data_IF_491353849664
#
_entry.id   IF_491353849664
#
_cell.length_a   1.000
_cell.length_b   1.000
_cell.length_c   1.000
_cell.angle_alpha   90.00
_cell.angle_beta   90.00
_cell.angle_gamma   90.00
#
_symmetry.space_group_name_H-M   'P 1'
#
loop_
_entity.id
_entity.type
_entity.pdbx_description
1 polymer ?
#
# COMPACT_ATOMS: atom_id res chain seq x y z
N UNK A 1 -14.08 -32.19 24.98
CA UNK A 1 -14.33 -31.14 24.62
C UNK A 1 -12.86 -30.49 24.86
N UNK A 2 -12.49 -30.14 22.87
CA UNK A 2 -11.12 -29.96 22.79
C UNK A 2 -10.80 -28.65 23.63
N UNK A 3 -9.86 -28.32 23.80
CA UNK A 3 -8.94 -26.91 24.14
C UNK A 3 -9.14 -25.92 23.44
N UNK A 4 -10.73 -25.11 23.59
CA UNK A 4 -10.85 -23.96 22.59
C UNK A 4 -10.11 -22.72 22.18
N UNK A 5 -9.37 -22.55 23.58
CA UNK A 5 -8.40 -21.68 23.96
C UNK A 5 -7.54 -21.29 22.87
N UNK A 6 -6.65 -22.71 22.12
CA UNK A 6 -5.48 -22.88 21.70
C UNK A 6 -5.92 -22.48 19.97
N UNK A 7 -7.11 -21.63 19.94
CA UNK A 7 -7.94 -20.91 18.51
C UNK A 7 -7.83 -19.54 18.33
N UNK A 8 -7.25 -19.04 19.62
CA UNK A 8 -7.93 -17.30 19.67
C UNK A 8 -6.35 -16.80 19.83
N UNK A 9 -6.60 -15.77 19.27
CA UNK A 9 -5.32 -14.68 18.95
C UNK A 9 -5.66 -13.38 19.66
N UNK A 10 -5.01 -13.24 20.67
CA UNK A 10 -5.09 -11.67 21.28
C UNK A 10 -4.65 -10.84 20.28
N UNK A 11 -5.12 -9.97 19.88
CA UNK A 11 -4.59 -8.44 19.06
C UNK A 11 -4.60 -7.68 20.10
N UNK A 12 -2.89 -7.18 20.16
CA UNK A 12 -2.98 -5.37 20.77
C UNK A 12 -2.66 -4.37 20.06
N UNK A 13 -3.17 -3.53 19.72
CA UNK A 13 -3.32 -2.01 18.81
C UNK A 13 -3.62 -0.64 19.64
N UNK A 14 -3.74 -0.11 18.50
CA UNK A 14 -4.13 1.44 18.92
C UNK A 14 -5.36 1.66 18.32
N UNK A 15 -6.32 2.31 18.97
CA UNK A 15 -7.75 3.57 18.42
C UNK A 15 -6.99 4.24 17.42
N UNK A 16 -7.73 5.25 16.38
CA UNK A 16 -7.34 6.35 15.79
C UNK A 16 -6.93 7.65 16.78
N UNK A 17 -6.90 7.23 18.29
CA UNK A 17 -5.90 8.30 19.09
C UNK A 17 -4.90 8.42 19.83
N UNK A 18 -4.28 7.17 19.42
CA UNK A 18 -3.40 6.42 20.30
C UNK A 18 -3.51 5.98 21.51
N UNK A 19 -4.66 5.17 21.74
CA UNK A 19 -5.34 4.72 22.78
C UNK A 19 -5.03 3.50 22.51
N UNK A 20 -4.21 2.23 23.44
CA UNK A 20 -3.95 1.03 23.39
C UNK A 20 -5.29 0.44 23.44
N UNK A 21 -5.50 -0.26 22.79
CA UNK A 21 -6.96 -1.04 22.61
C UNK A 21 -6.36 -3.06 22.64
N UNK A 22 -7.02 -3.82 23.19
CA UNK A 22 -7.25 -4.96 23.22
C UNK A 22 -7.91 -5.77 22.80
N UNK A 23 -8.33 -6.89 21.62
CA UNK A 23 -9.25 -7.06 21.58
C UNK A 23 -8.52 -8.80 21.17
N UNK A 24 -9.69 -9.75 21.10
CA UNK A 24 -9.53 -11.35 20.79
C UNK A 24 -10.20 -11.73 19.26
N UNK A 25 -9.76 -12.44 18.85
CA UNK A 25 -10.32 -12.98 17.20
C UNK A 25 -10.05 -14.39 17.81
N UNK A 26 -11.71 -15.09 17.69
CA UNK A 26 -11.81 -16.32 17.47
C UNK A 26 -12.41 -17.17 16.27
N UNK A 27 -12.11 -18.01 16.22
CA UNK A 27 -12.80 -18.98 14.73
C UNK A 27 -14.39 -18.57 14.94
N UNK A 28 -14.79 -18.84 13.23
CA UNK A 28 -16.02 -19.09 13.24
C UNK A 28 -16.83 -20.32 13.69
N UNK A 29 -17.68 -20.07 14.21
CA UNK A 29 -18.75 -21.34 14.29
C UNK A 29 -19.25 -21.80 13.50
N UNK A 30 -20.43 -22.78 13.62
CA UNK A 30 -21.26 -22.99 12.41
C UNK A 30 -22.55 -21.77 12.06
N UNK A 31 -22.90 -21.27 13.47
CA UNK A 31 -23.65 -20.08 12.99
C UNK A 31 -22.93 -18.82 12.62
N UNK A 32 -21.65 -18.38 12.79
CA UNK A 32 -21.26 -17.30 12.21
C UNK A 32 -21.27 -17.91 10.92
N UNK A 33 -21.01 -19.02 10.58
CA UNK A 33 -20.83 -19.08 9.24
C UNK A 33 -22.19 -19.43 8.47
N UNK A 34 -22.91 -19.95 9.13
CA UNK A 34 -24.61 -20.14 8.29
C UNK A 34 -24.70 -17.92 8.08
N UNK A 35 -24.34 -16.96 9.07
CA UNK A 35 -24.79 -15.89 8.98
C UNK A 35 -23.53 -15.19 7.97
N UNK A 36 -22.57 -15.65 7.80
CA UNK A 36 -21.58 -15.33 6.82
C UNK A 36 -22.43 -15.24 5.52
N UNK A 37 -22.63 -16.43 5.06
CA UNK A 37 -23.54 -16.99 3.96
C UNK A 37 -25.18 -16.75 3.67
N UNK A 38 -25.67 -15.60 4.63
CA UNK A 38 -26.56 -15.22 4.10
C UNK A 38 -26.26 -14.07 3.61
N UNK A 39 -24.96 -13.74 4.09
CA UNK A 39 -25.01 -11.91 3.75
C UNK A 39 -24.04 -11.87 2.06
N UNK A 40 -23.39 -13.30 2.54
CA UNK A 40 -22.78 -13.56 0.79
C UNK A 40 -24.24 -13.59 -0.25
N UNK A 41 -25.00 -14.78 0.14
CA UNK A 41 -26.55 -14.67 -0.91
C UNK A 41 -27.03 -13.27 -0.90
N UNK A 42 -27.07 -12.60 -0.16
CA UNK A 42 -27.97 -11.11 -0.70
C UNK A 42 -26.90 -10.39 -0.99
N UNK A 43 -25.83 -9.57 -0.59
CA UNK A 43 -25.02 -9.02 -1.50
C UNK A 43 -24.46 -9.67 -2.76
N UNK A 44 -24.56 -11.13 -2.85
CA UNK A 44 -24.52 -11.38 -4.28
C UNK A 44 -25.56 -11.34 -5.42
N UNK A 45 -27.08 -11.32 -5.02
CA UNK A 45 -27.59 -11.15 -5.59
C UNK A 45 -28.10 -9.40 -6.00
N UNK A 46 -27.58 -8.51 -4.93
CA UNK A 46 -27.49 -6.93 -5.15
C UNK A 46 -27.08 -6.70 -6.23
N UNK A 47 -25.53 -6.96 -6.15
CA UNK A 47 -24.52 -6.96 -7.30
C UNK A 47 -24.56 -7.11 -8.25
N UNK A 48 -25.67 -8.31 -8.54
CA UNK A 48 -26.07 -8.68 -9.97
C UNK A 48 -26.91 -8.03 -10.17
N UNK A 49 -28.54 -7.95 -9.62
CA UNK A 49 -29.23 -6.80 -10.09
C UNK A 49 -28.67 -5.38 -10.35
N UNK A 50 -27.65 -4.81 -9.77
CA UNK A 50 -27.04 -3.83 -9.80
C UNK A 50 -26.01 -3.80 -11.07
N UNK A 51 -26.55 -4.91 -11.93
CA UNK A 51 -25.48 -5.31 -12.95
C UNK A 51 -23.72 -5.27 -13.29
N UNK A 52 -23.21 -5.98 -11.82
CA UNK A 52 -21.88 -6.05 -11.65
C UNK A 52 -21.84 -7.74 -12.50
N UNK A 53 -20.25 -7.96 -12.91
CA UNK A 53 -20.24 -9.09 -13.91
C UNK A 53 -19.89 -10.30 -12.69
N UNK A 54 -20.20 -11.42 -13.53
CA UNK A 54 -20.07 -12.64 -12.79
C UNK A 54 -18.28 -12.83 -12.87
N UNK A 55 -17.48 -13.50 -12.03
CA UNK A 55 -15.99 -13.81 -12.63
C UNK A 55 -15.25 -14.50 -13.24
N UNK A 56 -16.09 -15.19 -13.50
CA UNK A 56 -16.07 -16.26 -14.86
C UNK A 56 -16.08 -15.41 -16.25
N UNK A 57 -17.03 -13.81 -16.09
CA UNK A 57 -16.72 -12.96 -17.05
C UNK A 57 -15.76 -11.90 -17.10
N UNK A 58 -14.94 -11.84 -16.15
CA UNK A 58 -13.91 -11.31 -15.81
C UNK A 58 -12.93 -10.85 -16.70
N UNK A 59 -12.38 -11.83 -17.25
CA UNK A 59 -11.34 -12.11 -18.73
C UNK A 59 -11.73 -11.57 -19.81
N UNK A 60 -13.16 -11.91 -20.37
CA UNK A 60 -13.57 -11.35 -21.54
C UNK A 60 -13.83 -9.40 -21.23
N UNK A 61 -14.26 -9.11 -19.94
CA UNK A 61 -14.52 -8.21 -19.63
C UNK A 61 -13.21 -7.18 -19.68
N UNK A 62 -12.06 -7.95 -19.02
CA UNK A 62 -10.36 -6.89 -19.11
C UNK A 62 -10.01 -6.64 -20.41
N UNK A 63 -10.30 -7.88 -21.27
CA UNK A 63 -9.78 -7.83 -22.78
C UNK A 63 -10.97 -6.61 -23.56
N UNK A 64 -12.16 -6.68 -23.53
CA UNK A 64 -13.27 -5.65 -24.35
C UNK A 64 -12.95 -3.97 -23.57
N UNK A 65 -12.04 -3.96 -22.37
CA UNK A 65 -11.92 -2.86 -21.93
C UNK A 65 -10.72 -2.27 -22.04
N UNK A 66 -9.95 -2.99 -22.53
CA UNK A 66 -8.54 -2.79 -23.46
C UNK A 66 -7.19 -2.79 -21.91
N UNK A 67 -8.29 -3.09 -20.56
CA UNK A 67 -7.12 -3.28 -19.27
C UNK A 67 -6.21 -4.57 -19.86
N UNK A 68 -6.68 -5.61 -20.47
CA UNK A 68 -5.43 -7.02 -20.79
C UNK A 68 -5.59 -7.10 -21.56
N UNK A 69 -4.33 -6.55 -22.48
CA UNK A 69 -3.89 -6.93 -24.39
C UNK A 69 -3.39 -8.36 -24.47
N UNK A 70 -3.16 -8.74 -25.48
CA UNK A 70 -2.31 -9.72 -26.04
C UNK A 70 -0.65 -9.37 -25.46
N UNK A 71 -0.29 -8.07 -25.27
CA UNK A 71 1.20 -7.85 -25.16
C UNK A 71 0.91 -8.23 -23.43
N UNK A 72 0.10 -7.62 -22.56
CA UNK A 72 0.14 -7.89 -21.35
C UNK A 72 0.22 -9.83 -20.79
N UNK A 73 -1.03 -10.71 -21.52
CA UNK A 73 -1.41 -12.00 -21.73
C UNK A 73 0.70 -12.73 -22.13
N UNK A 74 1.03 -11.91 -22.60
CA UNK A 74 2.91 -12.66 -22.92
C UNK A 74 3.72 -11.93 -21.66
N UNK A 75 3.45 -11.49 -21.40
CA UNK A 75 4.53 -10.76 -20.34
C UNK A 75 4.04 -11.52 -18.82
N UNK A 76 2.64 -11.76 -18.60
CA UNK A 76 2.31 -12.92 -17.81
C UNK A 76 2.49 -13.65 -17.39
N UNK A 77 2.78 -14.48 -19.33
CA UNK A 77 3.20 -15.84 -19.38
C UNK A 77 5.23 -16.03 -19.47
N UNK A 78 5.16 -15.06 -19.52
CA UNK A 78 6.51 -15.05 -19.47
C UNK A 78 7.47 -14.80 -18.46
N UNK A 79 6.51 -13.92 -17.22
CA UNK A 79 7.01 -14.14 -16.03
C UNK A 79 6.54 -15.04 -15.22
N UNK A 80 5.00 -15.87 -15.20
CA UNK A 80 5.16 -17.21 -14.63
C UNK A 80 6.15 -18.30 -15.62
N UNK A 81 6.65 -18.58 -16.72
CA UNK A 81 7.67 -19.44 -17.00
C UNK A 81 8.86 -18.99 -16.35
N UNK A 82 9.52 -18.03 -15.95
CA UNK A 82 10.71 -17.23 -15.49
C UNK A 82 10.57 -18.17 -14.31
N UNK A 83 9.23 -17.95 -13.26
CA UNK A 83 9.57 -18.11 -11.87
C UNK A 83 9.26 -19.98 -12.03
N UNK A 84 8.51 -20.81 -12.84
CA UNK A 84 8.35 -21.75 -12.59
C UNK A 84 9.72 -22.37 -13.12
N UNK A 85 10.47 -22.15 -14.10
CA UNK A 85 11.60 -22.56 -14.36
C UNK A 85 12.44 -22.29 -13.31
N UNK A 86 12.74 -21.20 -13.34
CA UNK A 86 13.94 -21.05 -11.69
C UNK A 86 13.51 -21.71 -10.49
N UNK A 87 12.76 -22.18 -10.26
CA UNK A 87 12.19 -22.69 -9.03
C UNK A 87 12.81 -24.38 -9.45
N UNK A 88 12.35 -24.30 -10.30
CA UNK A 88 12.80 -26.23 -10.94
C UNK A 88 14.68 -26.18 -10.76
N UNK A 89 14.96 -25.28 -11.25
CA UNK A 89 16.60 -25.06 -11.16
C UNK A 89 17.34 -24.62 -9.92
N UNK A 90 16.55 -24.11 -9.26
CA UNK A 90 17.34 -23.40 -7.63
C UNK A 90 17.45 -25.02 -6.79
N UNK A 91 15.85 -25.54 -6.92
CA UNK A 91 15.65 -26.79 -6.39
C UNK A 91 16.28 -27.81 -7.24
N UNK A 92 16.58 -28.07 -8.01
CA UNK A 92 18.07 -29.28 -8.57
C UNK A 92 19.06 -29.09 -8.10
N UNK A 93 19.64 -27.87 -8.20
CA UNK A 93 20.88 -26.98 -8.73
C UNK A 93 21.72 -27.79 -9.50
N UNK A 94 23.13 -27.45 -9.02
CA UNK A 94 23.89 -28.22 -10.51
C UNK A 94 24.20 -27.01 -11.42
N UNK A 95 24.09 -26.00 -11.66
CA UNK A 95 24.61 -24.50 -11.77
C UNK A 95 25.17 -24.18 -11.05
N UNK A 96 26.14 -23.11 -11.95
CA UNK A 96 27.15 -22.11 -10.72
C UNK A 96 26.59 -21.71 -9.67
N UNK A 97 27.16 -20.92 -8.76
CA UNK A 97 26.86 -20.17 -7.54
C UNK A 97 26.34 -18.72 -8.09
N UNK A 98 27.07 -18.01 -8.90
CA UNK A 98 26.83 -16.93 -9.14
C UNK A 98 25.22 -16.72 -10.69
N UNK A 99 25.59 -18.16 -11.25
CA UNK A 99 24.01 -18.03 -12.31
C UNK A 99 22.93 -18.82 -11.34
N UNK A 100 23.21 -19.02 -10.43
CA UNK A 100 22.03 -19.38 -9.44
C UNK A 100 21.65 -18.14 -8.64
N UNK A 101 22.33 -17.58 -8.38
CA UNK A 101 22.06 -16.00 -7.17
C UNK A 101 21.14 -14.58 -8.95
N UNK A 102 22.13 -15.41 -10.22
CA UNK A 102 21.22 -14.55 -11.36
C UNK A 102 19.61 -14.90 -11.38
N UNK A 103 19.80 -15.95 -11.14
CA UNK A 103 18.21 -16.60 -11.23
C UNK A 103 17.30 -16.22 -10.28
N UNK A 104 17.69 -16.18 -9.00
CA UNK A 104 17.32 -16.05 -7.78
C UNK A 104 16.86 -14.36 -8.24
N UNK A 105 17.69 -13.68 -8.49
CA UNK A 105 17.88 -11.96 -8.73
C UNK A 105 16.04 -11.57 -9.80
N UNK A 106 16.56 -12.61 -10.97
CA UNK A 106 15.62 -12.34 -12.33
C UNK A 106 14.36 -12.94 -11.69
N UNK A 107 13.72 -14.07 -10.52
CA UNK A 107 13.32 -14.37 -10.23
C UNK A 107 11.73 -13.32 -9.28
N UNK A 108 13.25 -12.48 -8.19
CA UNK A 108 12.52 -11.55 -7.45
C UNK A 108 12.13 -10.81 -8.63
N UNK A 109 12.75 -10.11 -9.39
CA UNK A 109 11.69 -9.19 -10.60
C UNK A 109 10.61 -9.77 -11.24
N UNK A 110 10.89 -11.07 -11.54
CA UNK A 110 9.51 -11.89 -12.19
C UNK A 110 8.10 -11.23 -11.00
N UNK A 111 9.10 -11.86 -9.97
CA UNK A 111 7.66 -11.85 -8.54
C UNK A 111 6.73 -10.26 -8.53
N UNK A 112 7.82 -9.23 -8.69
CA UNK A 112 7.66 -7.69 -8.33
C UNK A 112 6.21 -7.59 -10.28
N UNK A 113 7.25 -7.92 -11.25
CA UNK A 113 6.36 -7.70 -12.26
C UNK A 113 4.40 -8.63 -12.18
N UNK A 114 5.03 -9.80 -11.17
CA UNK A 114 3.39 -10.54 -11.38
C UNK A 114 2.62 -9.71 -10.57
N UNK A 115 2.99 -9.13 -9.75
CA UNK A 115 2.16 -8.52 -8.43
C UNK A 115 1.44 -7.12 -9.36
N UNK A 116 2.25 -6.18 -10.24
CA UNK A 116 1.73 -5.58 -10.63
C UNK A 116 0.88 -5.70 -11.84
N UNK A 117 1.00 -6.80 -12.89
CA UNK A 117 0.44 -7.29 -13.18
C UNK A 117 -1.14 -7.78 -12.96
N UNK A 118 -1.06 -8.63 -12.02
CA UNK A 118 -2.10 -8.64 -10.89
C UNK A 118 -3.02 -8.13 -10.18
N UNK A 119 -1.84 -7.41 -9.68
CA UNK A 119 -2.80 -5.84 -9.03
C UNK A 119 -3.87 -4.79 -9.27
N UNK A 120 -3.67 -4.76 -10.98
CA UNK A 120 -4.72 -4.22 -12.14
C UNK A 120 -5.53 -5.28 -12.04
N UNK A 121 -5.44 -6.56 -12.44
CA UNK A 121 -6.09 -7.37 -12.23
C UNK A 121 -7.62 -7.96 -10.94
N UNK A 122 -7.27 -7.44 -10.10
CA UNK A 122 -7.40 -7.35 -8.63
C UNK A 122 -8.40 -6.33 -8.72
N UNK A 123 -8.36 -4.84 -8.92
CA UNK A 123 -8.77 -4.07 -8.89
C UNK A 123 -10.50 -4.19 -10.10
N UNK A 124 -10.19 -4.75 -10.66
CA UNK A 124 -11.88 -5.55 -11.60
C UNK A 124 -12.34 -6.72 -10.94
N UNK A 125 -11.46 -7.33 -10.52
CA UNK A 125 -11.80 -8.66 -9.78
C UNK A 125 -12.89 -8.47 -8.39
N UNK A 126 -12.38 -7.35 -7.78
CA UNK A 126 -13.23 -6.68 -6.53
C UNK A 126 -14.32 -6.08 -6.96
N UNK A 127 -14.47 -5.48 -7.95
CA UNK A 127 -16.06 -5.24 -8.28
C UNK A 127 -17.24 -6.60 -9.06
N UNK A 128 -16.72 -7.56 -9.26
CA UNK A 128 -17.17 -9.24 -9.99
C UNK A 128 -18.33 -9.40 -8.41
N UNK A 129 -19.25 -9.64 -8.70
CA UNK A 129 -20.91 -9.91 -8.00
C UNK A 129 -20.44 -11.06 -6.89
N UNK A 130 -19.56 -11.66 -7.06
CA UNK A 130 -18.39 -12.89 -6.45
C UNK A 130 -17.77 -11.90 -4.78
N UNK A 131 -16.74 -10.86 -5.50
CA UNK A 131 -15.65 -10.49 -4.79
C UNK A 131 -16.77 -9.28 -3.65
N UNK A 132 -17.77 -8.75 -4.53
CA UNK A 132 -18.31 -7.87 -3.33
C UNK A 132 -19.49 -9.50 -2.57
N UNK A 133 -19.42 -10.09 -2.51
CA UNK A 133 -20.41 -11.11 -1.63
C UNK A 133 -19.24 -11.48 -0.99
N UNK A 134 -18.44 -12.37 -1.31
CA UNK A 134 -16.96 -12.69 -0.16
C UNK A 134 -16.73 -11.56 0.82
N UNK A 135 -16.53 -10.61 0.40
CA UNK A 135 -16.16 -9.16 1.32
C UNK A 135 -17.45 -9.14 2.54
N UNK A 136 -18.67 -9.09 1.87
CA UNK A 136 -19.98 -8.84 2.74
C UNK A 136 -19.85 -10.09 3.49
N UNK A 137 -19.68 -11.11 3.16
CA UNK A 137 -19.44 -12.73 3.87
C UNK A 137 -18.47 -12.51 5.06
N UNK A 138 -16.85 -11.50 4.95
CA UNK A 138 -15.71 -11.60 5.29
C UNK A 138 -16.35 -10.82 6.50
N UNK A 139 -16.62 -9.74 6.54
CA UNK A 139 -17.41 -8.20 6.66
C UNK A 139 -17.98 -9.00 8.41
N UNK A 140 -19.32 -9.93 8.44
CA UNK A 140 -20.28 -10.47 8.61
C UNK A 140 -19.52 -11.11 9.92
N UNK A 141 -18.12 -12.44 9.31
CA UNK A 141 -17.50 -12.93 10.17
C UNK A 141 -16.08 -12.11 10.82
N UNK A 142 -16.22 -10.88 11.04
CA UNK A 142 -15.38 -9.74 11.39
C UNK A 142 -16.24 -9.34 12.62
N UNK A 143 -17.14 -8.88 12.38
CA UNK A 143 -18.27 -8.54 12.93
C UNK A 143 -18.72 -9.13 14.15
N UNK A 144 -18.93 -10.54 14.40
CA UNK A 144 -18.78 -11.57 15.18
C UNK A 144 -18.16 -12.64 15.81
N UNK A 145 -16.47 -12.32 15.34
CA UNK A 145 -15.36 -13.11 15.54
C UNK A 145 -14.26 -11.94 16.82
N UNK A 146 -14.68 -10.72 16.44
CA UNK A 146 -13.97 -9.87 16.81
C UNK A 146 -14.39 -9.68 17.99
N UNK A 147 -13.57 -10.00 19.54
CA UNK A 147 -14.38 -10.43 20.53
C UNK A 147 -13.92 -9.59 21.84
N UNK A 148 -14.18 -9.21 22.66
CA UNK A 148 -13.49 -8.63 24.51
C UNK A 148 -12.64 -10.23 24.93
N UNK A 149 -12.46 -9.57 25.84
CA UNK A 149 -11.46 -10.47 26.75
C UNK A 149 -12.61 -11.37 27.67
N UNK A 150 -14.13 -11.03 27.87
CA UNK A 150 -15.43 -11.78 28.41
C UNK A 150 -16.12 -12.28 27.28
N UNK A 151 -15.09 -12.62 26.40
CA UNK A 151 -16.20 -13.34 25.10
C UNK A 151 -17.41 -12.82 24.18
N UNK A 152 -17.34 -11.97 24.47
CA UNK A 152 -18.50 -11.07 23.95
C UNK A 152 -18.02 -10.09 22.34
N UNK A 153 -19.05 -10.28 21.39
CA UNK A 153 -18.57 -9.59 20.33
C UNK A 153 -18.56 -8.06 20.64
N UNK A 154 -17.23 -7.19 20.06
CA UNK A 154 -17.04 -5.67 20.58
C UNK A 154 -18.22 -4.86 19.58
N UNK A 155 -18.69 -5.20 18.50
CA UNK A 155 -19.92 -4.98 17.90
C UNK A 155 -20.84 -5.37 18.12
N UNK A 156 -21.90 -4.61 18.56
CA UNK A 156 -23.46 -5.27 18.66
C UNK A 156 -24.23 -5.20 17.00
N UNK A 157 -23.63 -5.13 15.75
CA UNK A 157 -24.58 -5.19 14.76
C UNK A 157 -23.13 -5.22 13.75
N UNK A 158 -23.62 -5.95 12.11
CA UNK A 158 -22.53 -5.51 11.31
C UNK A 158 -22.18 -4.17 10.63
N UNK A 159 -22.99 -3.18 11.04
CA UNK A 159 -22.84 -1.67 10.65
C UNK A 159 -22.18 -1.09 11.34
N UNK A 160 -22.10 -1.86 12.73
CA UNK A 160 -21.06 -0.89 13.87
C UNK A 160 -20.13 -1.02 13.53
N UNK A 161 -19.64 -2.70 13.03
CA UNK A 161 -18.37 -2.74 12.60
C UNK A 161 -18.25 -2.17 11.10
N UNK A 162 -18.94 -1.84 10.08
CA UNK A 162 -18.90 -1.37 8.93
C UNK A 162 -18.39 0.56 9.25
N UNK A 163 -18.93 0.89 10.28
CA UNK A 163 -18.38 2.30 10.84
C UNK A 163 -17.31 2.61 11.65
N UNK A 164 -17.03 1.57 12.20
CA UNK A 164 -15.54 1.49 12.31
C UNK A 164 -14.63 0.77 11.97
N UNK A 165 -14.69 -0.06 11.14
CA UNK A 165 -13.92 -0.32 10.24
C UNK A 165 -12.29 0.00 9.93
N UNK A 166 -12.04 1.32 9.40
CA UNK A 166 -11.28 2.04 9.53
C UNK A 166 -10.04 1.88 10.85
N UNK A 167 -10.83 2.05 12.20
CA UNK A 167 -10.29 2.00 13.54
C UNK A 167 -8.72 1.27 13.56
N UNK A 168 -8.10 1.37 13.95
CA UNK A 168 -6.46 0.16 13.42
C UNK A 168 -6.63 -0.97 14.10
N UNK A 169 -6.95 -0.77 15.40
CA UNK A 169 -7.32 -1.67 16.35
C UNK A 169 -7.96 -3.08 15.24
N UNK A 170 -8.86 -3.07 15.14
CA UNK A 170 -10.82 -3.29 14.52
C UNK A 170 -9.30 -3.79 13.14
N UNK A 171 -9.16 -3.23 11.97
CA UNK A 171 -8.24 -3.72 10.77
C UNK A 171 -7.02 -4.82 10.98
N UNK A 172 -6.45 -4.35 12.49
CA UNK A 172 -5.10 -5.11 12.77
C UNK A 172 -6.09 -6.58 12.96
N UNK A 173 -7.57 -6.78 13.63
CA UNK A 173 -8.21 -7.75 14.72
C UNK A 173 -8.80 -8.91 12.71
N UNK A 174 -9.32 -7.62 12.24
CA UNK A 174 -9.72 -8.20 11.00
C UNK A 174 -8.64 -8.70 9.85
N UNK A 175 -7.37 -8.60 9.65
CA UNK A 175 -6.40 -9.06 9.28
C UNK A 175 -6.05 -10.31 9.71
N UNK A 176 -5.76 -10.54 11.09
CA UNK A 176 -5.75 -11.27 11.80
C UNK A 176 -6.93 -12.78 11.67
N UNK A 177 -7.87 -12.26 11.70
CA UNK A 177 -8.59 -13.00 11.29
C UNK A 177 -8.74 -13.75 9.50
N UNK A 178 -8.69 -12.95 8.59
CA UNK A 178 -8.18 -12.97 7.52
C UNK A 178 -7.02 -14.21 7.73
N UNK A 179 -5.81 -13.83 8.32
CA UNK A 179 -4.87 -14.85 8.28
C UNK A 179 -5.53 -16.35 8.58
N UNK A 180 -6.05 -16.49 9.50
CA UNK A 180 -6.55 -17.87 9.80
C UNK A 180 -7.94 -18.71 8.35
N UNK A 181 -8.53 -17.90 8.26
CA UNK A 181 -9.67 -17.86 7.00
C UNK A 181 -9.06 -18.51 5.95
N UNK A 182 -8.46 -17.78 5.38
CA UNK A 182 -7.60 -17.71 4.14
C UNK A 182 -5.95 -18.70 4.19
N UNK A 183 -5.42 -18.75 5.20
CA UNK A 183 -4.31 -19.34 5.27
C UNK A 183 -3.36 -18.22 4.88
N UNK A 184 -3.15 -17.13 5.08
CA UNK A 184 -2.54 -16.23 4.29
C UNK A 184 -0.98 -16.58 5.34
N UNK A 185 0.37 -16.57 4.64
CA UNK A 185 1.43 -16.69 5.57
C UNK A 185 2.14 -15.24 5.49
N UNK A 186 2.29 -14.69 6.63
CA UNK A 186 2.96 -13.18 6.33
C UNK A 186 4.64 -13.23 6.02
N UNK A 187 4.40 -14.64 6.38
CA UNK A 187 6.03 -15.37 5.84
C UNK A 187 6.18 -15.58 4.41
N UNK A 188 5.56 -15.74 3.40
CA UNK A 188 5.11 -16.58 2.06
C UNK A 188 6.11 -16.35 1.09
N UNK A 189 6.79 -14.60 1.18
CA UNK A 189 8.31 -14.16 0.76
C UNK A 189 9.85 -15.01 1.45
N UNK A 190 9.56 -15.22 2.71
CA UNK A 190 10.41 -16.13 3.34
C UNK A 190 10.68 -17.80 2.82
N UNK A 191 9.40 -17.84 2.53
CA UNK A 191 9.24 -19.63 1.80
C UNK A 191 9.45 -19.81 0.37
N UNK A 192 9.24 -18.33 -0.67
CA UNK A 192 10.07 -18.35 -1.73
C UNK A 192 11.61 -19.23 -1.92
N UNK A 193 11.30 -19.93 -3.29
CA UNK A 193 12.57 -20.66 -3.08
C UNK A 193 13.78 -20.04 -3.70
N UNK A 194 13.19 -18.66 -3.88
CA UNK A 194 14.53 -17.46 -4.50
C UNK A 194 15.26 -16.94 -3.58
N UNK A 195 14.50 -16.49 -2.44
CA UNK A 195 14.89 -16.15 -1.41
C UNK A 195 15.47 -17.13 -0.17
N UNK A 196 14.93 -18.12 -0.11
CA UNK A 196 15.39 -19.57 0.52
C UNK A 196 17.04 -19.93 0.44
N UNK A 197 16.85 -19.78 -1.13
CA UNK A 197 18.59 -19.75 -1.66
C UNK A 197 19.29 -18.33 -1.38
N UNK A 198 18.98 -16.92 -1.51
CA UNK A 198 19.61 -15.91 -1.05
C UNK A 198 20.01 -16.14 0.06
N UNK A 199 18.88 -16.63 1.33
CA UNK A 199 19.64 -16.67 2.44
C UNK A 199 20.47 -17.51 2.95
N UNK A 200 20.21 -18.54 2.48
CA UNK A 200 21.02 -19.53 2.47
C UNK A 200 22.55 -19.81 1.92
N UNK A 201 22.94 -18.87 0.78
CA UNK A 201 24.11 -18.71 -0.08
C UNK A 201 24.63 -17.35 0.60
N UNK A 202 23.93 -16.65 1.91
CA UNK A 202 24.43 -15.51 2.30
C UNK A 202 24.29 -14.24 1.34
N UNK A 203 23.95 -14.10 0.29
CA UNK A 203 23.29 -12.76 -0.60
C UNK A 203 22.29 -12.08 0.03
N UNK A 204 21.29 -12.52 0.80
CA UNK A 204 20.25 -11.85 1.60
C UNK A 204 20.68 -12.29 3.09
N UNK A 205 19.83 -11.41 4.47
CA UNK A 205 20.07 -11.80 5.86
C UNK A 205 18.21 -12.51 5.84
N UNK A 206 18.24 -12.71 7.32
CA UNK A 206 16.70 -13.41 7.16
C UNK A 206 15.62 -12.45 7.13
N UNK A 207 15.94 -10.96 7.45
CA UNK A 207 15.15 -9.84 7.18
C UNK A 207 14.88 -9.46 5.30
N UNK A 208 15.56 -10.77 4.02
CA UNK A 208 15.41 -10.47 2.81
C UNK A 208 16.48 -9.41 2.53
N UNK A 209 17.12 -8.68 3.35
CA UNK A 209 17.93 -7.64 2.58
C UNK A 209 19.27 -8.07 2.46
N UNK A 210 19.42 -7.36 1.27
CA UNK A 210 20.86 -7.67 0.37
C UNK A 210 21.81 -7.85 1.20
N UNK A 211 23.03 -8.40 0.91
CA UNK A 211 24.40 -8.22 2.15
C UNK A 211 25.24 -8.88 0.79
N UNK A 212 26.49 -8.42 1.21
CA UNK A 212 28.01 -8.72 0.93
C UNK A 212 28.72 -9.37 1.19
N UNK A 213 29.82 -10.34 1.13
CA UNK A 213 30.57 -11.24 1.10
C UNK A 213 31.06 -11.62 2.90
N UNK A 214 30.95 -10.03 3.18
CA UNK A 214 31.44 -9.83 4.65
C UNK A 214 30.25 -9.51 5.85
N UNK A 215 29.29 -9.66 5.26
CA UNK A 215 27.42 -9.11 6.01
C UNK A 215 27.46 -7.59 5.71
N UNK A 216 27.84 -6.89 5.67
CA UNK A 216 27.03 -5.55 5.18
C UNK A 216 26.46 -5.35 4.22
N UNK A 217 25.38 -4.86 4.64
CA UNK A 217 23.91 -4.43 3.42
C UNK A 217 24.71 -3.53 2.31
N UNK A 218 23.95 -4.38 1.33
CA UNK A 218 24.00 -3.39 0.12
C UNK A 218 22.74 -3.43 -1.32
N UNK A 219 22.98 -3.16 -2.17
CA UNK A 219 21.68 -2.94 -2.84
C UNK A 219 22.21 -4.03 -4.03
N UNK A 220 21.52 -3.96 -5.50
CA UNK A 220 21.93 -4.58 -6.00
C UNK A 220 23.23 -4.42 -7.10
N UNK A 221 23.68 -3.59 -7.37
CA UNK A 221 24.75 -3.55 -7.94
C UNK A 221 25.91 -3.33 -6.96
N UNK A 222 25.80 -3.68 -5.31
CA UNK A 222 26.97 -4.63 -4.80
C UNK A 222 27.10 -2.67 -3.94
N UNK A 223 26.49 -1.93 -3.93
CA UNK A 223 27.04 -0.49 -3.21
C UNK A 223 26.22 -0.40 -1.95
N UNK A 224 27.13 -0.07 -0.45
CA UNK A 224 26.54 -0.01 0.52
C UNK A 224 25.54 0.74 0.51
N UNK A 225 24.56 -0.17 1.86
CA UNK A 225 23.30 0.72 2.33
C UNK A 225 22.83 0.51 3.59
N UNK A 226 22.47 1.93 4.50
CA UNK A 226 22.04 2.14 5.56
C UNK A 226 21.10 0.66 6.00
N UNK A 227 20.35 0.93 7.10
CA UNK A 227 19.23 -0.19 6.96
C UNK A 227 17.84 0.41 6.86
N UNK A 228 17.84 1.99 6.68
CA UNK A 228 16.87 2.74 5.80
C UNK A 228 17.23 2.58 4.12
N UNK A 229 17.87 2.03 3.95
CA UNK A 229 18.11 1.84 2.55
C UNK A 229 18.84 2.86 1.89
N UNK A 230 19.52 3.45 2.47
CA UNK A 230 20.17 4.93 1.84
C UNK A 230 21.70 4.39 1.89
N UNK A 231 22.51 4.89 0.60
CA UNK A 231 23.47 5.01 0.34
C UNK A 231 24.58 5.45 1.50
N UNK A 232 25.62 4.60 1.69
CA UNK A 232 26.74 5.00 2.52
C UNK A 232 27.88 4.09 2.28
N UNK A 233 29.18 4.76 2.75
CA UNK A 233 30.83 4.49 2.51
C UNK A 233 30.97 3.54 3.37
N UNK A 234 32.17 2.47 3.06
CA UNK A 234 32.60 1.23 3.98
C UNK A 234 32.65 1.61 5.25
N UNK A 235 32.53 3.03 6.38
CA UNK A 235 33.01 3.99 7.11
C UNK A 235 31.59 3.97 8.18
N UNK A 236 29.97 4.24 7.08
CA UNK A 236 28.85 4.17 7.31
C UNK A 236 28.53 5.86 7.36
N UNK A 237 29.02 6.78 6.51
CA UNK A 237 28.70 7.98 6.36
C UNK A 237 28.05 7.95 4.85
N UNK A 238 27.11 8.66 4.93
CA UNK A 238 26.12 8.85 3.89
C UNK A 238 26.98 9.49 2.56
N UNK A 239 26.56 9.09 1.50
CA UNK A 239 27.14 9.21 -0.07
C UNK A 239 26.15 9.24 -0.84
N UNK A 240 25.97 9.77 -2.07
CA UNK A 240 24.81 9.94 -3.59
C UNK A 240 25.50 8.41 -4.27
N UNK A 241 24.61 8.07 -4.94
CA UNK A 241 24.78 7.10 -5.83
C UNK A 241 26.07 6.90 -6.54
N UNK A 242 26.95 7.83 -7.05
CA UNK A 242 28.43 7.95 -7.48
C UNK A 242 29.24 7.67 -6.25
N UNK A 243 28.79 7.86 -4.59
CA UNK A 243 30.11 7.59 -3.97
C UNK A 243 30.42 9.05 -3.70
N UNK A 244 29.86 10.43 -3.34
CA UNK A 244 29.92 11.43 -3.49
C UNK A 244 29.24 11.47 -1.91
N UNK A 245 30.48 12.55 -1.17
CA UNK A 245 30.03 12.28 0.54
C UNK A 245 28.59 14.01 0.43
N UNK A 246 27.41 13.42 0.78
CA UNK A 246 26.30 14.20 1.17
C UNK A 246 25.85 14.05 3.10
N UNK A 247 25.29 15.28 3.41
CA UNK A 247 24.97 15.24 4.49
C UNK A 247 23.51 14.35 5.02
N UNK A 248 23.40 14.16 6.36
CA UNK A 248 22.21 13.15 6.86
C UNK A 248 20.73 13.39 5.95
N UNK A 249 20.26 15.02 5.14
CA UNK A 249 19.63 15.77 4.34
C UNK A 249 19.65 15.68 2.51
N UNK A 250 20.80 14.72 3.17
CA UNK A 250 21.22 14.52 0.91
C UNK A 250 22.23 15.81 0.09
N UNK A 251 22.41 17.06 1.12
CA UNK A 251 22.78 17.73 0.09
C UNK A 251 24.36 17.62 0.37
N UNK A 252 25.23 18.09 -0.75
CA UNK A 252 26.32 17.82 -1.22
C UNK A 252 27.04 18.87 0.10
N UNK A 253 28.48 18.20 0.85
CA UNK A 253 29.64 18.43 1.70
C UNK A 253 30.35 19.57 1.10
N UNK A 254 29.85 20.33 -0.11
CA UNK A 254 30.91 21.08 -0.87
C UNK A 254 30.85 22.50 -0.11
N UNK A 255 32.33 22.82 0.37
CA UNK A 255 32.43 24.42 0.47
C UNK A 255 32.25 25.25 -0.69
N UNK A 256 31.30 26.12 -0.57
CA UNK A 256 30.83 27.14 -1.74
C UNK A 256 32.24 27.93 -1.94
N UNK A 257 32.12 27.53 -3.42
CA UNK A 257 33.47 28.60 -4.05
C UNK A 257 32.63 29.61 -4.96
N UNK A 258 32.86 30.85 -5.00
CA UNK A 258 31.68 31.45 -5.70
C UNK A 258 32.43 31.67 -7.52
N UNK A 259 31.24 31.81 -8.33
CA UNK A 259 31.30 31.50 -9.19
C UNK A 259 32.52 31.98 -10.32
N UNK A 260 32.92 31.82 -11.26
CA UNK A 260 33.33 32.45 -11.68
C UNK A 260 33.33 33.27 -13.28
N UNK A 261 33.77 34.82 -13.64
CA UNK A 261 33.53 35.33 -14.47
C UNK A 261 34.07 34.37 -16.29
N UNK A 262 33.83 35.04 -17.02
CA UNK A 262 34.40 34.25 -18.03
C UNK A 262 36.34 34.83 -18.08
N UNK A 263 36.40 35.74 -17.61
CA UNK A 263 38.46 36.08 -17.48
C UNK A 263 38.64 35.08 -16.41
N UNK A 264 37.88 34.34 -15.32
CA UNK A 264 38.79 33.61 -14.30
C UNK A 264 38.28 34.25 -13.05
N UNK A 265 37.86 35.67 -12.67
CA UNK A 265 37.79 36.22 -11.48
C UNK A 265 36.08 35.56 -10.64
N UNK A 266 35.96 35.80 -9.57
CA UNK A 266 35.16 35.88 -8.14
C UNK A 266 33.90 36.40 -8.43
N UNK A 267 32.62 35.98 -8.87
CA UNK A 267 31.28 37.18 -8.89
C UNK A 267 30.85 36.87 -7.89
N UNK A 268 31.34 38.45 -7.14
CA UNK A 268 30.25 38.28 -5.99
C UNK A 268 29.25 38.66 -5.79
N UNK A 269 28.00 37.80 -5.37
CA UNK A 269 26.77 38.06 -5.69
C UNK A 269 26.87 39.57 -4.35
N UNK A 270 25.98 40.65 -5.06
CA UNK A 270 25.64 41.70 -4.57
C UNK A 270 24.15 41.34 -4.30
N UNK A 271 23.98 41.16 -2.96
CA UNK A 271 22.61 41.53 -2.22
C UNK A 271 22.02 42.62 -2.44
N UNK A 272 21.74 43.31 -3.03
CA UNK A 272 20.82 44.92 -3.36
C UNK A 272 19.67 44.32 -2.27
N UNK A 273 19.97 44.54 -1.17
CA UNK A 273 18.88 45.05 0.14
C UNK A 273 17.98 46.82 -0.42
N UNK A 274 16.80 46.06 -0.56
CA UNK A 274 15.79 47.20 -1.46
C UNK A 274 16.29 48.69 -0.09
N UNK A 275 16.26 49.66 -0.96
CA UNK A 275 16.71 51.06 -0.22
C UNK A 275 14.99 51.76 0.42
N UNK A 276 14.99 51.10 1.60
CA UNK A 276 14.11 52.10 2.50
C UNK A 276 14.34 53.83 2.74
N UNK A 277 13.67 54.31 1.59
CA UNK A 277 14.36 55.66 1.69
C UNK A 277 13.01 56.22 2.83
N UNK A 278 12.89 57.06 4.01
CA UNK A 278 12.22 57.48 4.47
C UNK A 278 12.15 58.98 3.70
N UNK A 279 11.11 60.24 4.74
CA UNK A 279 10.89 60.08 5.53
C UNK A 279 9.53 61.07 5.58
N UNK A 280 8.32 60.92 6.63
CA UNK A 280 7.43 62.04 7.01
C UNK A 280 5.82 61.85 6.36
N UNK A 281 5.36 61.73 7.20
CA UNK A 281 4.10 62.80 7.80
C UNK A 281 3.23 61.94 8.04
N UNK A 282 2.82 62.01 9.21
CA UNK A 282 1.43 62.32 10.30
C UNK A 282 0.58 63.04 9.63
N UNK A 283 -0.62 63.03 9.86
CA UNK A 283 -1.45 64.46 9.73
C UNK A 283 -2.41 63.81 9.96
N UNK A 284 -3.88 64.21 10.52
CA UNK A 284 -4.96 63.76 10.96
C UNK A 284 -6.53 63.26 10.37
N UNK A 285 -7.37 62.58 10.57
CA UNK A 285 -8.63 62.78 10.48
C UNK A 285 -9.45 62.90 9.36
N UNK A 286 -10.84 62.20 9.54
CA UNK A 286 -12.20 62.36 9.09
C UNK A 286 -12.49 61.94 7.61
N UNK A 287 -12.96 61.04 7.86
CA UNK A 287 -14.53 60.79 7.56
C UNK A 287 -15.35 60.84 5.94
N UNK A 288 -15.75 60.09 5.73
CA UNK A 288 -17.42 59.68 4.79
C UNK A 288 -16.96 59.28 3.40
N UNK A 289 -17.99 58.06 2.95
CA UNK A 289 -18.67 57.59 2.26
C UNK A 289 -18.71 58.19 0.80
N UNK A 290 -19.20 57.12 0.03
CA UNK A 290 -19.91 56.65 -1.30
C UNK A 290 -18.75 56.41 -2.11
N UNK A 291 -19.59 55.41 -2.91
CA UNK A 291 -20.04 54.10 -3.09
C UNK A 291 -19.92 53.28 -4.10
N UNK A 292 -20.95 52.29 -3.95
CA UNK A 292 -21.08 50.97 -4.60
C UNK A 292 -21.59 51.27 -6.58
N UNK A 293 -21.47 50.75 -6.96
CA UNK A 293 -22.31 50.16 -7.83
C UNK A 293 -22.06 48.41 -7.98
N UNK A 294 -23.84 47.27 -7.33
CA UNK A 294 -23.91 46.14 -8.14
C UNK A 294 -24.42 45.84 -9.31
N UNK A 295 -23.89 44.81 -9.80
CA UNK A 295 -24.92 44.38 -10.82
C UNK A 295 -25.06 42.31 -10.38
N UNK A 296 -26.15 42.31 -9.59
CA UNK A 296 -27.51 42.11 -9.31
C UNK A 296 -27.35 40.41 -10.04
N UNK A 297 -28.02 39.71 -8.71
CA UNK A 297 -28.45 38.50 -9.04
C UNK A 297 -29.41 38.99 -9.65
N UNK A 298 -30.71 37.59 -9.58
CA UNK A 298 -32.10 37.58 -10.26
C UNK A 298 -32.75 36.55 -9.99
N UNK A 299 -33.51 35.84 -9.25
CA UNK A 299 -34.71 35.07 -9.05
C UNK A 299 -36.00 35.85 -8.31
N UNK A 300 -37.24 34.88 -8.15
CA UNK A 300 -37.10 33.32 -7.97
C UNK A 300 -37.63 33.12 -10.03
N UNK A 301 -39.37 32.77 -10.15
CA UNK A 301 -40.29 32.14 -9.42
C UNK A 301 -40.57 30.45 -9.54
N UNK A 302 -41.43 30.29 -8.63
CA UNK A 302 -41.68 28.35 -9.24
C UNK A 302 -43.27 28.51 -9.08
N UNK A 303 -44.05 27.57 -10.07
CA UNK A 303 -46.01 27.23 -9.92
C UNK A 303 -45.66 25.77 -10.04
N UNK A 304 -46.16 25.00 -9.15
CA UNK A 304 -46.78 23.99 -9.75
C UNK A 304 -48.21 23.26 -9.66
N UNK A 305 -48.26 22.25 -10.76
CA UNK A 305 -49.25 21.37 -10.54
C UNK A 305 -49.14 20.01 -11.31
N UNK A 306 -49.60 18.92 -11.07
CA UNK A 306 -49.93 17.82 -11.34
C UNK A 306 -50.60 17.96 -13.11
N UNK A 307 -51.00 16.32 -13.37
CA UNK A 307 -51.55 15.06 -13.52
C UNK A 307 -51.35 13.95 -14.20
N UNK A 308 -51.85 12.59 -13.79
CA UNK A 308 -51.59 11.47 -14.70
C UNK A 308 -51.57 11.07 -15.84
N UNK A 309 -51.18 9.67 -15.22
CA UNK A 309 -51.01 8.29 -15.89
C UNK A 309 -50.64 8.23 -17.79
N UNK A 310 -49.79 7.03 -18.01
CA UNK A 310 -49.50 6.16 -19.39
C UNK A 310 -48.32 5.11 -18.94
#
# INVERSE_FOLDING_TARGET
>A
MADDTKKRETVESEDSNGNKVTVVVRPPTAKDKNGAQLQYLKSFRQALESGAILKQKLDDHLQEQGVWDEAKQKEYEKVLKTINEGERKLQKGGIKLEEAKDLAFSMKEARLEFRALIAERSVMDANTAESQADNASFDYLASVCIIDSKNQPIFSSLEEYQDNGDEPYVAAAAGKLAEKLYKLDPNYDKGLPENEFLVKYKFADEELRLINKDGSLVDDEGRFVNEEGRFVDEEGNFVDAEGNPVTEEGKYNSEFSPFLDDDGNPIVETEEEPEVTGDISEDEEEVAKKAVPKKKKKVAEKVEAEASEG
#
